data_IF_778554729299
#
_entry.id   IF_778554729299
#
_cell.length_a   1.000
_cell.length_b   1.000
_cell.length_c   1.000
_cell.angle_alpha   90.00
_cell.angle_beta   90.00
_cell.angle_gamma   90.00
#
_symmetry.space_group_name_H-M   'P 1'
#
loop_
_entity.id
_entity.type
_entity.pdbx_description
1 polymer ?
#
# COMPACT_ATOMS: atom_id res chain seq x y z
N UNK A 1 5.23 -16.14 17.85
CA UNK A 1 5.21 -16.04 16.39
C UNK A 1 5.74 -14.69 16.09
N UNK A 2 6.36 -14.35 14.99
CA UNK A 2 6.96 -13.27 14.51
C UNK A 2 5.81 -12.71 13.63
N UNK A 3 5.73 -11.28 13.66
CA UNK A 3 4.22 -10.74 13.91
C UNK A 3 4.27 -10.47 12.07
N UNK A 4 3.23 -11.06 11.04
CA UNK A 4 2.97 -10.77 9.63
C UNK A 4 2.76 -9.32 9.26
N UNK A 5 3.84 -8.82 8.08
CA UNK A 5 4.16 -8.02 7.58
C UNK A 5 3.23 -7.64 6.92
N UNK A 6 2.20 -6.70 6.93
CA UNK A 6 1.34 -5.69 6.42
C UNK A 6 1.66 -4.21 5.84
N UNK A 7 1.53 -4.21 4.45
CA UNK A 7 1.66 -2.54 3.81
C UNK A 7 1.05 -1.81 4.64
N UNK A 8 1.15 -0.60 5.02
CA UNK A 8 0.32 0.32 5.51
C UNK A 8 -0.34 1.07 4.42
N UNK A 9 -1.77 1.33 4.96
CA UNK A 9 -2.79 2.15 4.09
C UNK A 9 -2.69 3.47 3.52
N UNK A 10 -1.42 4.16 4.10
CA UNK A 10 -0.87 5.40 3.44
C UNK A 10 -0.29 5.12 1.91
N UNK A 11 -0.05 4.16 1.30
CA UNK A 11 0.70 3.47 0.27
C UNK A 11 -0.71 3.52 -0.56
N UNK A 12 -1.79 2.77 -0.43
CA UNK A 12 -2.75 3.00 -1.51
C UNK A 12 -3.13 4.52 -1.69
N UNK A 13 -3.56 5.58 -0.50
CA UNK A 13 -4.25 6.21 -0.19
C UNK A 13 -3.49 7.51 -1.36
N UNK A 14 -2.00 7.52 -0.75
CA UNK A 14 -1.19 8.30 -1.60
C UNK A 14 -1.31 8.03 -3.11
N UNK A 15 -1.28 6.61 -3.23
CA UNK A 15 -1.54 5.82 -5.08
C UNK A 15 -2.53 6.81 -5.50
N UNK A 16 -4.00 6.58 -5.03
CA UNK A 16 -4.94 6.76 -5.15
C UNK A 16 -5.23 8.58 -5.60
N UNK A 17 -4.39 9.48 -4.73
CA UNK A 17 -4.93 10.55 -4.89
C UNK A 17 -3.72 11.34 -5.90
N UNK A 18 -2.70 10.26 -6.60
CA UNK A 18 -1.98 10.71 -7.09
C UNK A 18 -3.08 10.64 -8.65
N UNK A 19 -3.14 9.46 -8.57
CA UNK A 19 -4.41 8.78 -9.73
C UNK A 19 -5.26 9.63 -9.94
N UNK A 20 -6.06 9.67 -9.02
CA UNK A 20 -7.11 10.84 -8.85
C UNK A 20 -7.20 12.28 -9.31
N UNK A 21 -6.17 13.11 -8.82
CA UNK A 21 -6.39 14.24 -8.29
C UNK A 21 -4.54 14.83 -9.47
N UNK A 22 -4.13 13.85 -10.14
CA UNK A 22 -2.78 14.29 -10.99
C UNK A 22 -2.98 13.91 -12.17
N UNK A 23 -3.14 12.56 -12.32
CA UNK A 23 -2.97 11.51 -13.75
C UNK A 23 -4.44 11.85 -14.30
N UNK A 24 -5.71 11.65 -13.64
CA UNK A 24 -6.26 11.39 -14.43
C UNK A 24 -7.24 12.97 -15.02
N UNK A 25 -6.53 14.21 -13.94
CA UNK A 25 -6.82 15.26 -14.52
C UNK A 25 -5.69 15.77 -15.96
N UNK A 26 -4.83 15.69 -16.05
CA UNK A 26 -3.67 15.61 -16.63
C UNK A 26 -4.13 14.67 -18.21
N UNK A 27 -5.04 13.90 -18.38
CA UNK A 27 -4.98 12.50 -19.76
C UNK A 27 -6.54 13.36 -19.72
N UNK A 28 -6.31 13.53 -21.56
CA UNK A 28 -7.69 13.89 -22.23
C UNK A 28 -8.47 13.09 -21.61
N UNK A 29 -9.67 14.01 -21.69
CA UNK A 29 -11.19 12.96 -21.41
C UNK A 29 -11.38 12.22 -22.96
N UNK A 30 -11.90 10.86 -22.35
CA UNK A 30 -12.61 10.14 -23.16
C UNK A 30 -11.09 9.79 -24.69
N UNK A 31 -9.88 9.26 -24.41
CA UNK A 31 -9.01 8.77 -24.37
C UNK A 31 -8.39 7.19 -23.75
N UNK A 32 -8.33 6.38 -24.97
CA UNK A 32 -7.63 5.29 -23.81
C UNK A 32 -7.21 5.03 -22.95
N UNK A 33 -5.74 6.25 -22.90
CA UNK A 33 -5.23 6.36 -21.02
C UNK A 33 -6.15 6.86 -20.19
N UNK A 34 -7.26 7.62 -20.39
CA UNK A 34 -8.07 7.92 -19.66
C UNK A 34 -9.03 6.93 -18.86
N UNK A 35 -9.18 5.96 -19.72
CA UNK A 35 -9.89 4.60 -19.18
C UNK A 35 -9.54 3.92 -18.34
N UNK A 36 -7.85 3.34 -18.94
CA UNK A 36 -7.10 3.53 -18.56
C UNK A 36 -6.64 3.74 -16.76
N UNK A 37 -6.41 4.85 -16.47
CA UNK A 37 -6.45 5.42 -15.68
C UNK A 37 -7.60 5.53 -14.41
N UNK A 38 -8.91 5.30 -14.62
CA UNK A 38 -9.77 5.13 -14.54
C UNK A 38 -9.89 3.27 -14.35
N UNK A 39 -9.66 2.76 -14.79
CA UNK A 39 -9.56 1.46 -14.42
C UNK A 39 -8.54 1.18 -12.90
N UNK A 40 -7.34 1.70 -13.16
CA UNK A 40 -6.24 1.53 -12.40
C UNK A 40 -6.87 2.07 -10.82
N UNK A 41 -7.59 2.87 -10.92
CA UNK A 41 -8.33 3.61 -9.92
C UNK A 41 -9.14 2.43 -9.33
N UNK A 42 -10.42 1.93 -10.07
CA UNK A 42 -10.79 0.89 -9.63
C UNK A 42 -10.36 -0.34 -8.98
N UNK A 43 -9.38 -0.83 -9.69
CA UNK A 43 -8.50 -2.11 -9.16
C UNK A 43 -7.86 -1.55 -7.71
N UNK A 44 -7.13 -0.48 -7.45
CA UNK A 44 -6.16 -0.17 -6.35
C UNK A 44 -7.97 -0.04 -5.38
N UNK A 45 -8.86 0.27 -5.60
CA UNK A 45 -9.93 0.83 -4.45
C UNK A 45 -10.26 -0.72 -4.09
N UNK A 46 -10.16 -1.77 -5.23
CA UNK A 46 -10.80 -3.22 -4.62
C UNK A 46 -9.83 -3.84 -3.90
N UNK A 47 -8.45 -3.48 -4.11
CA UNK A 47 -7.43 -4.36 -3.37
C UNK A 47 -7.20 -3.70 -2.16
N UNK A 48 -7.77 -2.56 -1.82
CA UNK A 48 -7.54 -1.63 -0.57
C UNK A 48 -9.19 -2.89 0.00
N UNK A 49 -9.69 -3.19 -0.52
CA UNK A 49 -10.91 -3.39 0.35
C UNK A 49 -10.24 -4.87 0.73
N UNK A 50 -9.89 -5.80 -0.23
CA UNK A 50 -9.01 -7.11 0.07
C UNK A 50 -8.08 -7.03 0.91
N UNK A 51 -7.30 -5.87 0.85
CA UNK A 51 -6.24 -5.91 1.97
C UNK A 51 -7.19 -5.61 3.81
N UNK A 52 -7.90 -4.89 3.48
CA UNK A 52 -8.81 -4.74 4.75
C UNK A 52 -9.37 -6.44 5.29
N UNK A 53 -9.99 -7.42 4.34
CA UNK A 53 -10.41 -8.37 4.81
C UNK A 53 -9.20 -9.47 5.10
N UNK A 54 -8.30 -9.15 4.75
CA UNK A 54 -6.90 -10.04 4.97
C UNK A 54 -6.35 -9.65 6.23
N UNK A 55 -6.36 -8.52 6.62
CA UNK A 55 -6.67 -8.09 7.85
C UNK A 55 -7.18 -8.40 9.06
N UNK A 56 -8.30 -7.93 8.62
CA UNK A 56 -9.71 -8.56 9.50
C UNK A 56 -9.44 -9.93 9.45
N UNK A 57 -9.13 -11.11 8.73
CA UNK A 57 -8.77 -12.25 9.13
C UNK A 57 -7.60 -12.78 9.74
N UNK A 58 -6.21 -12.14 9.91
CA UNK A 58 -5.46 -11.98 10.37
C UNK A 58 -5.85 -11.67 11.98
N UNK A 59 -6.42 -11.01 12.62
CA UNK A 59 -7.19 -10.51 13.73
C UNK A 59 -7.94 -11.51 14.24
N UNK A 60 -8.80 -11.89 13.30
CA UNK A 60 -9.82 -12.95 13.98
C UNK A 60 -8.98 -14.67 14.20
N UNK A 61 -8.19 -14.59 13.47
CA UNK A 61 -7.16 -16.00 14.04
C UNK A 61 -6.37 -15.21 14.92
N UNK A 62 -6.11 -14.46 15.61
CA UNK A 62 -5.41 -14.01 17.01
C UNK A 62 -3.56 -14.14 16.44
N UNK A 63 -3.55 -13.41 14.63
CA UNK A 63 -2.30 -13.68 14.34
C UNK A 63 -2.02 -12.11 14.40
N UNK A 64 -0.76 -11.94 15.48
CA UNK A 64 -0.24 -10.61 15.39
C UNK A 64 0.06 -10.48 13.92
N UNK A 65 -0.41 -8.67 14.00
CA UNK A 65 -0.08 -7.61 12.68
C UNK A 65 1.21 -7.02 13.00
N UNK A 66 2.21 -6.56 11.92
CA UNK A 66 2.62 -5.40 11.84
C UNK A 66 2.80 -4.23 10.64
N UNK A 67 2.43 -3.40 10.74
CA UNK A 67 2.20 -2.40 9.36
C UNK A 67 3.49 -1.64 9.39
N UNK A 68 3.74 -2.40 8.01
CA UNK A 68 5.18 -1.70 7.16
C UNK A 68 5.10 -0.42 6.37
N UNK A 69 5.53 0.34 6.21
CA UNK A 69 5.46 2.02 4.95
C UNK A 69 6.69 1.97 4.21
N UNK A 70 8.33 0.75 4.47
CA UNK A 70 8.64 0.52 3.17
C UNK A 70 9.23 -1.22 3.70
N UNK A 71 10.18 -1.19 2.66
CA UNK A 71 10.89 -2.72 2.41
C UNK A 71 12.07 -3.03 3.33
N UNK A 72 12.75 -1.47 3.81
CA UNK A 72 13.72 -1.30 4.19
C UNK A 72 13.23 -1.06 5.81
N UNK A 73 13.35 -2.14 6.12
CA UNK A 73 13.48 -2.63 8.06
C UNK A 73 14.64 -1.34 8.63
N UNK A 74 15.08 -0.36 8.70
CA UNK A 74 16.14 -0.33 9.58
C UNK A 74 16.27 -1.09 10.69
N UNK A 75 16.85 -2.39 10.84
CA UNK A 75 17.10 -3.06 11.51
C UNK A 75 17.85 -2.55 12.79
N UNK A 76 17.51 -2.36 14.05
CA UNK A 76 18.28 -1.28 14.71
C UNK A 76 19.58 -2.07 15.08
N UNK A 77 20.07 -3.60 14.85
CA UNK A 77 20.54 -4.43 14.87
C UNK A 77 22.00 -3.99 14.11
N UNK A 78 21.67 -3.64 13.22
CA UNK A 78 22.58 -3.04 11.41
C UNK A 78 23.17 -1.39 12.21
N UNK A 79 22.78 -1.09 13.01
CA UNK A 79 22.79 0.84 13.53
C UNK A 79 24.10 0.26 14.01
N UNK A 80 24.74 -0.99 14.91
CA UNK A 80 25.61 -0.95 15.85
C UNK A 80 26.98 -1.87 15.91
N UNK A 81 27.27 -1.82 14.41
CA UNK A 81 28.86 -1.90 13.99
C UNK A 81 29.56 -0.52 14.41
N UNK A 82 30.68 -0.32 15.55
CA UNK A 82 31.49 0.33 15.70
C UNK A 82 32.17 0.26 14.78
N UNK A 83 32.56 1.31 14.04
CA UNK A 83 33.37 1.95 13.22
C UNK A 83 34.77 1.92 14.20
N UNK A 84 35.46 0.55 13.72
CA UNK A 84 37.08 0.42 14.41
C UNK A 84 38.02 1.05 13.84
#
# INVERSE_FOLDING_TARGET
MEPIPLPAYVHYELLLQFLERKTRFAVKRNSPQYEKVDQLIITLRKAVALHKQLEQSCIQANLPVDYRWSLNEINPEQINLPEG
#
